data_IF_115556621620
#
_entry.id   IF_115556621620
#
_cell.length_a   1.000
_cell.length_b   1.000
_cell.length_c   1.000
_cell.angle_alpha   90.00
_cell.angle_beta   90.00
_cell.angle_gamma   90.00
#
_symmetry.space_group_name_H-M   'P 1'
#
loop_
_entity.id
_entity.type
_entity.pdbx_description
1 polymer ?
#
# COMPACT_ATOMS: atom_id res chain seq x y z
N UNK A 1 21.49 9.36 -19.23
CA UNK A 1 20.53 9.43 -18.57
C UNK A 1 19.73 8.86 -19.70
N UNK A 2 19.73 7.46 -19.64
CA UNK A 2 18.80 7.07 -21.11
C UNK A 2 17.63 7.27 -21.29
N UNK A 3 16.58 8.28 -21.60
CA UNK A 3 15.34 8.57 -21.53
C UNK A 3 14.71 7.97 -22.81
N UNK A 4 14.13 6.71 -22.32
CA UNK A 4 13.60 5.64 -23.21
C UNK A 4 11.67 5.69 -22.99
N UNK A 5 11.16 6.23 -24.34
CA UNK A 5 10.23 6.98 -24.23
C UNK A 5 8.63 5.68 -23.74
N UNK A 6 9.08 4.45 -24.39
CA UNK A 6 8.07 3.08 -24.49
C UNK A 6 9.13 1.97 -24.28
N UNK A 7 9.10 1.50 -23.44
CA UNK A 7 9.89 0.05 -23.14
C UNK A 7 8.92 -1.10 -22.92
N UNK A 8 9.09 -2.39 -23.53
CA UNK A 8 8.59 -3.58 -23.60
C UNK A 8 9.36 -4.30 -22.74
N UNK A 9 9.29 -5.21 -21.72
CA UNK A 9 10.69 -6.09 -21.63
C UNK A 9 9.58 -7.16 -20.79
N UNK A 10 10.82 -8.75 -21.33
CA UNK A 10 10.25 -10.02 -21.63
C UNK A 10 10.30 -10.32 -19.34
N UNK A 11 10.88 -11.93 -19.41
CA UNK A 11 11.29 -12.34 -18.24
C UNK A 11 12.47 -11.89 -17.43
N UNK A 12 12.00 -11.26 -16.09
CA UNK A 12 13.51 -10.82 -15.16
C UNK A 12 14.44 -9.71 -15.51
N UNK A 13 13.61 -8.67 -16.21
CA UNK A 13 14.41 -7.54 -16.60
C UNK A 13 15.47 -7.30 -14.99
N UNK A 14 16.40 -6.49 -15.34
CA UNK A 14 17.18 -5.55 -14.12
C UNK A 14 17.52 -4.19 -14.56
N UNK A 15 16.75 -3.46 -13.82
CA UNK A 15 17.01 -2.13 -14.13
C UNK A 15 18.01 -1.25 -13.18
N UNK A 16 18.87 -0.76 -13.36
CA UNK A 16 19.56 0.66 -12.72
C UNK A 16 19.73 1.80 -12.79
N UNK A 17 19.69 2.73 -11.75
CA UNK A 17 19.78 4.31 -12.77
C UNK A 17 18.79 4.87 -13.66
N UNK A 18 17.52 4.09 -13.56
CA UNK A 18 16.76 4.41 -15.17
C UNK A 18 15.86 5.65 -14.78
N UNK A 19 15.50 6.19 -16.03
CA UNK A 19 14.48 6.71 -16.25
C UNK A 19 13.44 6.75 -17.11
N UNK A 20 12.23 5.95 -17.08
CA UNK A 20 11.30 6.13 -18.10
C UNK A 20 10.48 6.21 -18.61
N UNK A 21 9.96 6.52 -19.26
CA UNK A 21 8.11 7.64 -19.26
C UNK A 21 7.12 6.45 -19.41
N UNK A 22 7.69 5.55 -19.96
CA UNK A 22 6.02 4.71 -20.21
C UNK A 22 7.12 2.75 -20.89
N UNK A 23 6.54 1.67 -19.33
CA UNK A 23 7.23 0.58 -19.00
C UNK A 23 5.76 -0.48 -18.93
N UNK A 24 5.99 -1.45 -19.87
CA UNK A 24 5.51 -2.48 -19.63
C UNK A 24 6.81 -3.76 -19.34
N UNK A 25 6.69 -4.56 -18.29
CA UNK A 25 7.42 -5.41 -17.46
C UNK A 25 6.63 -6.53 -17.64
N UNK A 26 6.89 -7.70 -17.75
CA UNK A 26 6.85 -8.91 -17.59
C UNK A 26 6.60 -9.44 -16.02
N UNK A 27 7.11 -10.91 -15.88
CA UNK A 27 7.79 -11.67 -14.94
C UNK A 27 8.90 -11.04 -14.12
N UNK A 28 8.93 -10.78 -12.48
CA UNK A 28 10.32 -10.89 -11.96
C UNK A 28 11.13 -9.59 -12.12
N UNK A 29 10.83 -8.47 -12.74
CA UNK A 29 11.11 -7.28 -13.32
C UNK A 29 12.08 -6.77 -11.70
N UNK A 30 13.01 -6.16 -11.78
CA UNK A 30 14.03 -5.73 -10.70
C UNK A 30 14.44 -3.93 -11.00
N UNK A 31 13.93 -3.19 -10.14
CA UNK A 31 14.48 -1.83 -10.04
C UNK A 31 15.07 -1.61 -8.87
N UNK A 32 16.32 -0.52 -9.66
CA UNK A 32 17.32 -0.35 -8.44
C UNK A 32 17.25 1.56 -8.78
N UNK A 33 17.05 2.40 -8.19
CA UNK A 33 17.23 3.45 -8.00
C UNK A 33 16.93 4.37 -9.34
N UNK A 34 15.10 4.45 -9.78
CA UNK A 34 14.53 4.30 -11.04
C UNK A 34 13.85 5.52 -10.33
N UNK A 35 13.41 5.88 -11.40
CA UNK A 35 12.05 7.33 -11.38
C UNK A 35 11.31 6.63 -13.05
N UNK A 36 10.06 6.75 -12.71
CA UNK A 36 9.29 6.20 -13.71
C UNK A 36 7.84 6.61 -13.72
N UNK A 37 7.50 7.10 -14.69
CA UNK A 37 5.90 7.61 -14.75
C UNK A 37 4.79 7.10 -15.12
N UNK A 38 4.90 6.30 -16.07
CA UNK A 38 4.03 5.10 -16.41
C UNK A 38 4.04 3.54 -16.10
N UNK A 39 3.95 3.08 -15.50
CA UNK A 39 3.96 1.17 -15.11
C UNK A 39 3.07 0.48 -15.53
N UNK A 40 2.99 -0.60 -15.88
CA UNK A 40 1.83 -1.61 -16.08
C UNK A 40 3.16 -2.72 -15.77
N UNK A 41 3.34 -3.70 -14.89
CA UNK A 41 4.41 -4.42 -14.19
C UNK A 41 2.89 -5.98 -14.15
N UNK A 42 3.56 -7.21 -14.55
CA UNK A 42 3.48 -8.27 -14.03
C UNK A 42 3.17 -8.98 -12.49
N UNK A 43 3.58 -10.08 -12.18
CA UNK A 43 4.09 -10.36 -11.37
C UNK A 43 5.60 -10.46 -10.66
N UNK A 44 5.37 -10.56 -9.25
CA UNK A 44 6.22 -10.48 -8.33
C UNK A 44 7.66 -9.55 -8.51
N UNK A 45 7.28 -7.98 -9.02
CA UNK A 45 8.16 -7.20 -9.25
C UNK A 45 9.12 -6.34 -8.02
N UNK A 46 10.28 -6.28 -7.80
CA UNK A 46 10.95 -5.61 -6.72
C UNK A 46 11.43 -4.08 -7.08
N UNK A 47 11.55 -3.28 -6.32
CA UNK A 47 11.50 -2.11 -6.44
C UNK A 47 12.28 -1.47 -4.96
N UNK A 48 13.70 -0.65 -5.28
CA UNK A 48 14.24 -0.16 -4.28
C UNK A 48 15.28 1.28 -4.54
N UNK A 49 14.49 1.88 -3.55
CA UNK A 49 15.22 3.75 -3.75
C UNK A 49 14.71 3.74 -5.74
N UNK A 50 13.19 3.90 -5.03
CA UNK A 50 12.27 4.48 -6.24
C UNK A 50 11.38 5.86 -5.95
N UNK A 51 11.09 6.41 -7.50
CA UNK A 51 9.99 7.37 -7.56
C UNK A 51 9.24 7.11 -8.64
N UNK A 52 7.72 6.60 -8.37
CA UNK A 52 6.89 6.66 -9.40
C UNK A 52 5.38 6.80 -9.13
N UNK A 53 5.23 7.57 -10.61
CA UNK A 53 3.71 8.71 -10.66
C UNK A 53 2.37 7.57 -10.69
N UNK A 54 2.43 6.77 -11.48
CA UNK A 54 1.15 5.77 -12.09
C UNK A 54 1.32 4.40 -11.82
N UNK A 55 1.25 3.60 -11.22
CA UNK A 55 1.57 2.35 -11.88
C UNK A 55 0.50 1.03 -11.26
N UNK A 56 0.66 0.70 -12.45
CA UNK A 56 -0.47 -0.97 -11.67
C UNK A 56 0.47 -2.35 -12.22
N UNK A 57 0.20 -2.79 -11.05
CA UNK A 57 1.19 -4.05 -10.66
C UNK A 57 0.08 -5.50 -10.12
N UNK A 58 0.49 -6.21 -11.10
CA UNK A 58 0.05 -7.81 -10.44
C UNK A 58 -0.40 -7.61 -9.35
N UNK A 59 1.06 -8.97 -9.24
CA UNK A 59 0.76 -9.56 -7.31
C UNK A 59 1.85 -9.84 -7.17
N UNK A 60 1.84 -9.85 -5.47
CA UNK A 60 3.10 -10.15 -4.95
C UNK A 60 4.69 -9.16 -4.67
N UNK A 61 3.72 -7.52 -4.98
CA UNK A 61 5.09 -6.35 -5.28
C UNK A 61 5.58 -6.24 -4.40
N UNK A 62 7.23 -5.81 -4.05
CA UNK A 62 7.94 -5.61 -2.87
C UNK A 62 8.86 -4.53 -3.62
N UNK A 63 8.31 -3.50 -2.36
CA UNK A 63 8.65 -2.02 -2.83
C UNK A 63 9.73 -1.66 -0.99
N UNK A 64 10.86 -0.96 -1.16
CA UNK A 64 12.03 -0.52 -0.22
C UNK A 64 12.60 0.73 -0.51
N UNK A 65 12.46 1.39 0.44
CA UNK A 65 12.32 3.76 0.16
C UNK A 65 11.70 3.84 -1.31
N UNK A 66 10.61 3.79 -1.10
CA UNK A 66 10.06 4.06 -1.86
C UNK A 66 8.96 5.26 -2.00
N UNK A 67 8.73 6.03 -3.19
CA UNK A 67 7.74 7.40 -3.21
C UNK A 67 6.74 7.18 -4.30
N UNK A 68 5.50 7.15 -4.20
CA UNK A 68 4.26 6.82 -5.17
C UNK A 68 3.41 7.90 -5.42
N UNK A 69 2.52 8.17 -5.81
CA UNK A 69 1.65 8.86 -6.29
C UNK A 69 0.22 8.28 -6.57
N UNK A 70 0.01 7.16 -7.52
CA UNK A 70 -1.07 6.85 -7.99
C UNK A 70 -0.88 5.14 -8.14
N UNK A 71 -1.07 4.01 -7.12
CA UNK A 71 -0.97 2.80 -7.45
C UNK A 71 -2.27 2.02 -6.86
N UNK A 72 -2.33 1.10 -8.02
CA UNK A 72 -3.12 0.16 -8.06
C UNK A 72 -2.39 -1.31 -8.14
N UNK A 73 -2.52 -2.04 -6.99
CA UNK A 73 -1.53 -3.41 -6.94
C UNK A 73 -3.33 -4.54 -6.41
N UNK A 74 -3.18 -5.58 -7.60
CA UNK A 74 -3.38 -6.88 -6.85
C UNK A 74 -3.35 -7.26 -5.31
N UNK A 75 -2.30 -8.40 -5.48
CA UNK A 75 -2.22 -9.27 -4.28
C UNK A 75 -0.98 -9.38 -3.27
N UNK A 76 -0.96 -9.31 -2.16
CA UNK A 76 0.10 -9.29 -1.75
C UNK A 76 0.98 -8.85 -1.65
N UNK A 77 0.94 -7.72 -1.75
CA UNK A 77 2.30 -6.25 -1.46
C UNK A 77 3.03 -6.38 -0.60
N UNK A 78 4.15 -6.36 -0.95
CA UNK A 78 5.05 -5.79 0.76
C UNK A 78 5.70 -4.48 0.48
N UNK A 79 5.47 -3.70 1.34
CA UNK A 79 6.00 -2.39 1.90
C UNK A 79 7.35 -2.08 2.82
N UNK A 80 7.68 -1.72 2.61
CA UNK A 80 8.98 -1.22 3.28
C UNK A 80 9.62 0.49 3.54
N UNK A 81 9.34 1.41 4.44
CA UNK A 81 9.54 2.87 4.11
C UNK A 81 9.02 3.61 3.04
N UNK A 82 7.76 3.40 2.59
CA UNK A 82 7.12 3.88 1.72
C UNK A 82 6.27 4.92 1.74
N UNK A 83 6.41 5.76 1.22
CA UNK A 83 5.72 7.24 1.14
C UNK A 83 4.77 7.16 -0.35
N UNK A 84 3.08 6.75 0.09
CA UNK A 84 2.68 6.82 -1.27
C UNK A 84 0.56 7.89 -0.64
N UNK A 85 0.56 8.39 -1.94
CA UNK A 85 -0.60 8.95 -1.98
C UNK A 85 -2.06 8.60 -1.88
N UNK A 86 -2.36 7.98 -3.14
CA UNK A 86 -3.53 7.67 -3.49
C UNK A 86 -2.98 5.83 -4.18
N UNK A 87 -3.50 4.69 -3.18
CA UNK A 87 -3.41 3.44 -3.46
C UNK A 87 -4.77 3.04 -3.30
N UNK A 88 -5.14 1.94 -4.27
CA UNK A 88 -5.85 0.38 -4.18
C UNK A 88 -4.91 -0.22 -4.36
N UNK A 89 -5.41 -1.04 -3.13
CA UNK A 89 -4.52 -2.64 -2.60
C UNK A 89 -5.82 -3.93 -2.58
N UNK A 90 -5.15 -4.91 -3.42
CA UNK A 90 -6.21 -5.80 -2.92
C UNK A 90 -5.99 -6.54 -2.14
N UNK A 91 -5.49 -7.94 -2.14
CA UNK A 91 -5.50 -8.85 -0.26
C UNK A 91 -4.17 -8.92 -0.27
N UNK A 92 -4.12 -8.77 1.81
CA UNK A 92 -3.38 -9.45 2.50
C UNK A 92 -1.96 -8.39 2.04
N UNK A 93 -1.99 -6.93 2.25
CA UNK A 93 -1.17 -5.48 1.74
C UNK A 93 -0.21 -6.02 3.14
N UNK A 94 1.25 -5.72 3.25
CA UNK A 94 1.77 -5.75 4.26
C UNK A 94 3.02 -4.38 4.07
N UNK A 95 2.83 -4.00 5.72
CA UNK A 95 3.19 -2.75 5.29
C UNK A 95 4.39 -2.64 6.71
N UNK A 96 5.29 -1.60 6.46
CA UNK A 96 6.49 -1.16 7.54
C UNK A 96 6.79 -0.12 7.18
N UNK A 97 6.60 0.87 8.28
CA UNK A 97 7.33 2.25 8.26
C UNK A 97 6.07 3.14 6.73
N UNK A 98 5.59 2.34 6.36
CA UNK A 98 4.52 3.80 5.69
C UNK A 98 3.65 4.67 6.08
N UNK A 99 4.26 5.85 5.45
CA UNK A 99 3.47 7.04 5.34
C UNK A 99 3.00 7.41 4.31
N UNK A 100 1.33 7.53 5.00
CA UNK A 100 -0.27 7.67 3.53
C UNK A 100 -0.80 8.44 4.12
N UNK A 101 -1.41 8.66 2.87
CA UNK A 101 -2.67 9.51 2.51
C UNK A 101 -3.90 9.72 2.38
N UNK A 102 -4.44 8.11 1.54
CA UNK A 102 -5.33 7.47 0.86
C UNK A 102 -5.47 6.00 0.70
N UNK A 103 -5.97 5.20 1.43
CA UNK A 103 -5.90 4.20 1.30
C UNK A 103 -7.49 3.25 1.21
N UNK A 104 -7.30 2.55 -0.28
CA UNK A 104 -8.51 2.04 -0.39
C UNK A 104 -7.59 0.04 -0.50
N UNK A 105 -8.26 -0.33 1.03
CA UNK A 105 -7.98 -1.86 0.66
C UNK A 105 -8.95 -3.22 0.79
N UNK A 106 -8.18 -4.18 0.20
CA UNK A 106 -9.03 -5.57 0.54
C UNK A 106 -8.63 -5.69 1.93
N UNK A 107 -8.54 -7.28 1.36
CA UNK A 107 -8.79 -7.85 2.63
C UNK A 107 -7.40 -8.48 3.91
N UNK A 108 -7.66 -7.95 5.05
CA UNK A 108 -6.28 -9.10 5.78
C UNK A 108 -5.41 -7.90 5.98
N UNK A 109 -5.07 -6.75 5.92
CA UNK A 109 -3.87 -5.65 5.73
C UNK A 109 -3.32 -6.01 7.03
N UNK A 110 -2.05 -5.52 6.87
CA UNK A 110 -1.18 -5.69 8.50
C UNK A 110 -0.19 -4.33 8.27
N UNK A 111 -0.42 -3.96 9.39
CA UNK A 111 0.56 -2.26 9.13
C UNK A 111 1.25 -2.53 10.59
N UNK A 112 2.62 -1.93 10.52
CA UNK A 112 3.26 -1.35 11.52
C UNK A 112 4.07 -0.64 11.45
N UNK A 113 4.45 0.56 12.41
CA UNK A 113 4.33 1.81 12.41
C UNK A 113 4.50 2.37 11.57
N UNK A 114 2.81 2.38 11.28
CA UNK A 114 2.63 3.13 10.11
C UNK A 114 1.96 4.60 10.86
N UNK A 115 1.95 5.78 9.63
CA UNK A 115 0.93 6.87 9.65
C UNK A 115 -0.21 6.96 8.02
N UNK A 116 -0.97 7.14 8.57
CA UNK A 116 -2.14 6.91 7.65
C UNK A 116 -3.28 8.19 8.08
N UNK A 117 -3.85 9.16 6.93
CA UNK A 117 -4.83 9.77 6.60
C UNK A 117 -5.99 8.80 7.31
N UNK A 118 -6.45 8.41 5.57
CA UNK A 118 -7.71 7.68 5.42
C UNK A 118 -7.61 6.19 5.20
N UNK A 119 -8.54 5.31 5.69
CA UNK A 119 -8.36 4.28 5.26
C UNK A 119 -9.61 3.60 4.90
N UNK A 120 -10.02 3.44 3.46
CA UNK A 120 -11.49 2.35 3.82
C UNK A 120 -10.73 0.84 3.49
N UNK A 121 -11.43 -0.10 4.12
CA UNK A 121 -10.77 -1.27 4.26
C UNK A 121 -11.92 -2.72 4.48
N UNK A 122 -11.72 -3.34 3.91
CA UNK A 122 -13.73 -4.50 4.28
C UNK A 122 -12.86 -5.29 5.39
N UNK A 123 -12.55 -6.72 5.63
CA UNK A 123 -12.77 -7.51 6.70
C UNK A 123 -11.68 -7.44 7.90
N UNK A 124 -10.73 -7.82 7.81
CA UNK A 124 -9.40 -7.89 8.84
C UNK A 124 -8.34 -6.88 9.24
N UNK A 125 -8.35 -6.06 9.97
CA UNK A 125 -6.77 -4.80 9.92
C UNK A 125 -6.25 -5.65 11.22
N UNK A 126 -4.90 -5.43 10.88
CA UNK A 126 -4.17 -5.46 12.06
C UNK A 126 -2.98 -4.48 12.19
N UNK A 127 -3.26 -3.65 13.19
CA UNK A 127 -2.71 -2.32 13.61
C UNK A 127 -1.33 -2.30 14.49
N UNK A 128 -0.40 -1.70 14.08
CA UNK A 128 0.70 -2.18 15.74
C UNK A 128 1.56 -0.91 15.72
N UNK A 129 2.00 0.15 16.81
CA UNK A 129 2.53 1.14 16.81
C UNK A 129 2.50 2.30 15.95
N UNK A 130 0.98 2.30 15.91
CA UNK A 130 0.31 3.21 14.47
C UNK A 130 0.09 4.21 14.36
N UNK A 131 -0.34 5.65 13.79
CA UNK A 131 -1.09 6.58 13.71
C UNK A 131 -2.69 6.04 12.84
N UNK A 132 -3.72 6.76 12.81
CA UNK A 132 -4.82 6.89 11.78
C UNK A 132 -5.66 8.01 12.29
N UNK A 133 -6.34 8.50 11.12
CA UNK A 133 -6.75 9.70 11.09
C UNK A 133 -8.17 9.16 11.43
N UNK A 134 -8.37 8.81 9.57
CA UNK A 134 -10.03 7.90 10.05
C UNK A 134 -10.15 6.56 9.35
N UNK A 135 -10.88 5.67 9.94
CA UNK A 135 -10.86 4.15 9.40
C UNK A 135 -12.21 4.26 8.99
N UNK A 136 -13.03 3.44 8.05
CA UNK A 136 -14.11 3.04 7.62
C UNK A 136 -13.53 1.37 7.78
N UNK A 137 -13.66 0.67 8.43
CA UNK A 137 -13.48 -0.49 8.93
C UNK A 137 -15.30 -2.02 8.40
N UNK A 138 -15.07 -3.06 7.89
CA UNK A 138 -16.30 -3.90 7.94
C UNK A 138 -16.21 -4.44 9.49
N UNK A 139 -15.41 -5.52 9.69
CA UNK A 139 -15.60 -6.32 10.40
C UNK A 139 -14.50 -5.93 12.03
N UNK A 140 -13.69 -6.64 11.75
CA UNK A 140 -12.67 -6.85 12.77
C UNK A 140 -10.79 -6.37 13.08
N UNK A 141 -11.31 -4.98 13.14
CA UNK A 141 -9.81 -4.40 13.49
C UNK A 141 -9.09 -4.62 14.78
N UNK A 142 -7.72 -4.70 14.65
CA UNK A 142 -7.38 -5.09 16.01
C UNK A 142 -6.19 -4.00 16.59
N UNK A 143 -6.10 -3.57 17.44
CA UNK A 143 -5.45 -2.20 17.41
C UNK A 143 -4.20 -2.54 18.36
N UNK A 144 -3.32 -2.18 18.30
CA UNK A 144 -1.71 -2.43 19.72
C UNK A 144 -0.84 -1.30 19.58
N UNK A 145 -0.76 -0.33 20.68
CA UNK A 145 -0.04 0.45 21.14
C UNK A 145 -0.21 1.45 19.75
N UNK A 146 -1.11 2.04 19.31
CA UNK A 146 -1.75 2.84 18.54
C UNK A 146 -2.84 3.86 18.80
N UNK A 147 -2.88 5.11 17.78
CA UNK A 147 -4.02 5.95 17.89
C UNK A 147 -4.72 6.31 16.42
N UNK A 148 -6.03 6.31 16.94
CA UNK A 148 -7.09 6.58 16.29
C UNK A 148 -8.05 8.23 16.34
N UNK A 149 -8.23 8.33 15.67
CA UNK A 149 -9.15 9.91 15.56
C UNK A 149 -10.55 9.34 15.83
N UNK A 150 -10.98 8.60 14.27
CA UNK A 150 -12.32 8.66 14.05
C UNK A 150 -12.42 7.09 13.61
N UNK A 151 -13.26 6.18 14.00
CA UNK A 151 -13.88 4.77 13.85
C UNK A 151 -14.78 5.07 13.60
N UNK A 152 -15.46 4.19 11.87
CA UNK A 152 -16.50 3.36 11.67
C UNK A 152 -16.71 2.17 11.43
N UNK A 153 -17.13 1.24 11.83
CA UNK A 153 -17.09 0.03 11.86
C UNK A 153 -17.82 -0.92 11.98
N UNK A 154 -18.52 -2.14 11.56
CA UNK A 154 -19.88 -2.69 11.49
C UNK A 154 -19.49 -3.49 12.64
N UNK A 155 -18.59 -3.93 13.03
CA UNK A 155 -18.11 -4.90 14.20
C UNK A 155 -17.66 -4.45 15.56
N UNK A 156 -17.35 -5.41 16.77
CA UNK A 156 -16.79 -4.75 17.72
C UNK A 156 -15.73 -4.82 17.60
N UNK A 157 -14.69 -3.65 17.76
CA UNK A 157 -13.00 -3.23 17.25
C UNK A 157 -12.33 -4.29 18.50
N UNK A 158 -10.95 -4.50 18.63
CA UNK A 158 -9.94 -5.13 19.77
C UNK A 158 -8.63 -4.30 19.87
N UNK A 159 -9.20 -3.86 20.72
CA UNK A 159 -7.64 -2.89 21.37
C UNK A 159 -6.62 -3.07 22.16
N UNK A 160 -5.42 -2.88 22.13
CA UNK A 160 -4.54 -3.05 23.64
C UNK A 160 -3.74 -1.80 23.53
N UNK A 161 -3.52 -1.23 24.95
CA UNK A 161 -2.91 -0.09 24.99
C UNK A 161 -2.97 0.84 23.72
N UNK A 162 -4.13 1.15 23.67
CA UNK A 162 -4.07 2.03 22.54
C UNK A 162 -5.57 3.36 22.75
N UNK A 163 -5.29 4.39 21.91
CA UNK A 163 -6.86 5.43 22.27
C UNK A 163 -6.97 5.59 20.88
N UNK A 164 -8.47 5.80 21.22
CA UNK A 164 -9.59 5.77 19.88
C UNK A 164 -10.64 7.33 20.34
N UNK A 165 -10.37 8.57 20.14
CA UNK A 165 -11.33 9.17 20.24
C UNK A 165 -12.76 9.47 20.03
N UNK A 166 -13.34 8.62 18.51
CA UNK A 166 -14.55 8.80 18.19
C UNK A 166 -14.92 7.41 17.34
N UNK A 167 -15.96 6.88 18.42
CA UNK A 167 -16.30 5.19 17.75
C UNK A 167 -17.52 5.38 16.99
N UNK A 168 -18.13 4.80 16.01
CA UNK A 168 -19.09 4.71 15.41
C UNK A 168 -19.47 3.60 15.06
N UNK A 169 -20.31 2.48 15.60
CA UNK A 169 -20.87 1.08 15.04
C UNK A 169 -21.76 1.14 14.40
N UNK A 170 -21.70 0.81 12.91
CA UNK A 170 -23.02 0.33 12.53
C UNK A 170 -23.72 -0.53 12.41
N UNK A 171 -24.85 -0.45 13.08
CA UNK A 171 -25.83 -1.51 12.74
C UNK A 171 -25.77 -2.31 11.52
N UNK A 172 -25.78 -3.76 10.90
CA UNK A 172 -26.01 -4.02 9.52
C UNK A 172 -27.71 -3.68 9.47
N UNK A 173 -27.83 -2.98 8.46
CA UNK A 173 -28.58 -3.27 7.72
C UNK A 173 -29.54 -4.08 7.40
N UNK A 174 -30.55 -4.61 8.00
CA UNK A 174 -31.02 -5.83 8.01
C UNK A 174 -31.66 -5.41 6.56
#
# INVERSE_FOLDING_TARGET
MSALEKLRAGETPRWRNSALEKLRAGESPCWRKSALEKLRVGETPCWRNSALEKLRVGETPRWRNSALEKVRVGESPCWRNSELEKLRVGEIPRWRNPALEKVRGGETPRWRNSTLEKLRAGETLRWRNSGLEKLHAGETPRWRNSALEKLRVGETPRWRKSVLEKLRVGETPR
#
